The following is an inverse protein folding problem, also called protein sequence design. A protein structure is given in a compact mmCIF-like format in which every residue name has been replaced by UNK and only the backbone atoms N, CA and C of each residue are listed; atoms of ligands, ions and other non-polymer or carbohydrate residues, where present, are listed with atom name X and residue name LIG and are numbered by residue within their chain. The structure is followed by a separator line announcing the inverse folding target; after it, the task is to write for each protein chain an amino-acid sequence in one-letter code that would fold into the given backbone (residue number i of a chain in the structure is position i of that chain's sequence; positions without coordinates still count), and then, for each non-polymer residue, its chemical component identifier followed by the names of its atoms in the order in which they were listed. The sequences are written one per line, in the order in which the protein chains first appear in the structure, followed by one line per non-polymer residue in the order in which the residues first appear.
data_IF_058251950593
#
_entry.id   IF_058251950593
#
_cell.length_a   1.000
_cell.length_b   1.000
_cell.length_c   1.000
_cell.angle_alpha   90.00
_cell.angle_beta   90.00
_cell.angle_gamma   90.00
#
_symmetry.space_group_name_H-M   'P 1'
#
loop_
_entity.id
_entity.type
_entity.pdbx_description
1 polymer ?
#
# COMPACT_ATOMS: atom_id res chain seq x y z
N UNK A 1 -1.21 -19.13 3.85
CA UNK A 1 -2.17 -18.85 2.98
C UNK A 1 -1.73 -17.64 2.06
N UNK A 2 -1.44 -17.46 1.34
CA UNK A 2 -0.39 -16.54 0.75
C UNK A 2 -2.39 -15.45 0.00
N UNK A 3 -2.43 -14.13 0.69
CA UNK A 3 -3.35 -13.58 0.25
C UNK A 3 -2.92 -12.67 -0.96
N UNK A 4 -3.26 -13.00 -1.84
CA UNK A 4 -2.99 -12.70 -3.68
C UNK A 4 -4.43 -12.35 -3.44
N UNK A 5 -4.93 -10.66 -3.52
CA UNK A 5 -5.65 -9.69 -3.53
C UNK A 5 -6.36 -9.62 -5.62
N UNK A 6 -6.64 -11.02 -5.73
CA UNK A 6 -7.31 -10.31 -7.37
C UNK A 6 -8.10 -9.34 -7.10
N UNK A 7 -8.13 -8.13 -7.96
CA UNK A 7 -8.85 -7.30 -8.09
C UNK A 7 -9.75 -7.91 -9.50
N UNK A 8 -10.91 -9.41 -9.52
CA UNK A 8 -11.80 -9.59 -9.98
C UNK A 8 -12.56 -8.10 -10.16
N UNK A 9 -12.86 -7.40 -11.32
CA UNK A 9 -14.19 -6.99 -10.87
C UNK A 9 -14.82 -6.97 -12.11
N UNK A 10 -16.45 -7.00 -12.37
CA UNK A 10 -17.29 -8.09 -12.29
C UNK A 10 -18.00 -7.36 -13.60
N UNK A 11 -17.87 -6.71 -14.66
CA UNK A 11 -18.71 -6.20 -15.54
C UNK A 11 -17.57 -6.91 -17.00
N UNK A 12 -17.66 -8.17 -17.41
CA UNK A 12 -17.66 -8.69 -18.71
C UNK A 12 -16.39 -8.20 -19.72
N UNK A 13 -14.92 -7.93 -19.20
CA UNK A 13 -14.22 -8.31 -20.20
C UNK A 13 -12.72 -8.74 -19.54
N UNK A 14 -12.01 -9.79 -20.02
CA UNK A 14 -10.86 -10.36 -19.95
C UNK A 14 -9.29 -9.87 -19.22
N UNK A 15 -9.82 -8.62 -18.46
CA UNK A 15 -8.57 -8.14 -18.01
C UNK A 15 -8.56 -8.72 -16.41
N UNK A 16 -6.84 -9.47 -16.03
CA UNK A 16 -7.02 -9.58 -14.14
C UNK A 16 -5.80 -8.93 -13.76
N UNK A 17 -6.48 -8.26 -12.75
CA UNK A 17 -5.40 -7.62 -11.94
C UNK A 17 -5.02 -8.12 -10.41
N UNK A 18 -3.94 -8.78 -10.49
CA UNK A 18 -3.49 -9.00 -9.55
C UNK A 18 -1.93 -7.91 -8.45
N UNK A 19 -2.51 -7.79 -7.35
CA UNK A 19 -2.05 -7.15 -6.25
C UNK A 19 -1.30 -8.15 -5.75
N UNK A 20 0.36 -8.34 -5.21
CA UNK A 20 0.89 -9.04 -4.75
C UNK A 20 1.54 -8.21 -3.83
N UNK A 21 1.54 -9.44 -1.84
CA UNK A 21 1.72 -8.96 -0.85
C UNK A 21 3.21 -9.10 -0.72
N UNK A 22 4.05 -10.02 -0.94
CA UNK A 22 5.46 -10.52 -0.96
C UNK A 22 6.59 -9.47 -1.62
N UNK A 23 7.78 -9.76 -0.69
CA UNK A 23 9.44 -9.60 -1.65
C UNK A 23 9.48 -10.13 -2.85
N UNK A 24 9.77 -9.49 -4.06
CA UNK A 24 10.50 -9.43 -4.78
C UNK A 24 11.76 -10.84 -4.78
N UNK A 25 11.74 -11.74 -3.85
CA UNK A 25 12.21 -12.60 -4.12
C UNK A 25 11.96 -14.04 -4.29
N UNK A 26 10.61 -13.98 -4.56
CA UNK A 26 9.98 -15.12 -4.68
C UNK A 26 8.43 -15.19 -5.80
N UNK A 27 8.76 -13.97 -6.53
CA UNK A 27 7.98 -14.84 -8.27
C UNK A 27 7.42 -16.48 -8.52
N UNK A 28 6.86 -16.36 -7.82
CA UNK A 28 6.14 -18.03 -8.71
C UNK A 28 5.25 -17.89 -9.54
N UNK A 29 4.96 -18.63 -10.75
CA UNK A 29 4.39 -18.37 -11.48
C UNK A 29 2.95 -18.33 -11.16
N UNK A 30 2.07 -17.74 -11.03
CA UNK A 30 0.58 -18.05 -10.69
C UNK A 30 0.14 -18.66 -11.72
N UNK A 31 -0.28 -20.18 -11.43
CA UNK A 31 -0.72 -20.48 -12.49
C UNK A 31 -2.41 -20.66 -12.34
N UNK A 32 -2.18 -20.07 -13.87
CA UNK A 32 -3.96 -20.11 -14.15
C UNK A 32 -4.82 -21.70 -14.18
N UNK A 33 -5.84 -21.52 -13.95
CA UNK A 33 -6.66 -23.06 -14.34
C UNK A 33 -7.10 -23.13 -16.20
N UNK A 34 -6.93 -24.01 -16.94
CA UNK A 34 -6.71 -24.42 -17.96
C UNK A 34 -8.15 -23.95 -19.09
N UNK A 35 -8.33 -22.27 -19.06
CA UNK A 35 -9.02 -21.89 -20.60
C UNK A 35 -7.58 -20.89 -20.95
N UNK A 36 -6.92 -21.59 -21.92
CA UNK A 36 -6.18 -20.63 -22.61
C UNK A 36 -6.48 -18.99 -23.52
N UNK A 37 -6.03 -18.32 -22.87
CA UNK A 37 -6.09 -17.30 -23.52
C UNK A 37 -4.80 -17.03 -22.90
N UNK A 38 -3.65 -16.72 -23.72
CA UNK A 38 -2.39 -15.99 -23.81
C UNK A 38 -2.39 -14.96 -23.53
N UNK A 39 -2.07 -14.22 -22.67
CA UNK A 39 -2.03 -13.42 -21.96
C UNK A 39 -0.45 -12.42 -22.21
N UNK A 40 -0.39 -10.49 -22.21
CA UNK A 40 0.49 -10.09 -21.85
C UNK A 40 0.35 -9.92 -20.74
N UNK A 41 1.96 -8.92 -20.40
CA UNK A 41 2.27 -9.01 -19.02
C UNK A 41 3.11 -8.27 -18.51
N UNK A 42 2.78 -7.49 -17.28
CA UNK A 42 3.56 -6.41 -17.13
C UNK A 42 3.66 -6.01 -15.45
N UNK A 43 4.60 -5.34 -14.82
CA UNK A 43 4.29 -5.22 -13.28
C UNK A 43 4.86 -3.75 -13.20
N UNK A 44 4.05 -3.31 -11.85
CA UNK A 44 4.86 -1.79 -11.65
C UNK A 44 4.84 -2.24 -9.86
N UNK A 45 5.88 -1.66 -9.38
CA UNK A 45 5.88 -1.40 -8.05
C UNK A 45 5.42 0.17 -7.26
N UNK A 46 5.12 0.12 -6.49
CA UNK A 46 4.21 1.32 -6.40
C UNK A 46 3.86 1.49 -4.85
N UNK A 47 4.95 2.51 -4.21
CA UNK A 47 4.96 2.89 -2.69
C UNK A 47 3.45 4.01 -2.91
N UNK A 48 2.63 3.50 -1.72
CA UNK A 48 1.71 4.60 -0.70
C UNK A 48 1.98 5.90 -1.06
N UNK A 49 3.46 5.92 -0.12
CA UNK A 49 3.78 7.12 0.26
C UNK A 49 3.92 8.90 -0.78
N UNK A 50 3.26 8.02 -2.02
CA UNK A 50 3.06 9.30 -3.09
C UNK A 50 1.71 9.76 -2.58
N UNK A 51 1.03 9.07 -1.67
CA UNK A 51 -0.33 9.44 -2.15
C UNK A 51 -1.20 9.17 -0.81
N UNK A 52 -1.22 8.86 0.24
CA UNK A 52 -1.13 8.51 1.59
C UNK A 52 0.10 8.90 2.01
N UNK A 53 -0.12 9.54 3.73
CA UNK A 53 1.48 9.36 4.70
C UNK A 53 1.70 7.79 5.34
N UNK A 54 1.83 7.13 4.58
CA UNK A 54 2.43 5.35 4.61
C UNK A 54 3.18 4.65 3.84
N UNK A 55 4.26 4.70 3.85
CA UNK A 55 5.18 3.37 3.30
C UNK A 55 4.55 2.30 3.39
N UNK A 56 3.66 1.75 2.30
CA UNK A 56 3.46 0.87 1.83
C UNK A 56 3.96 0.31 0.14
N UNK A 57 4.80 -0.17 0.51
CA UNK A 57 5.03 -0.70 -1.25
C UNK A 57 4.54 -2.01 -1.73
N UNK A 58 3.89 -2.31 -2.94
CA UNK A 58 2.68 -3.03 -3.37
C UNK A 58 3.49 -3.42 -4.90
N UNK A 59 3.76 -4.53 -5.14
CA UNK A 59 3.91 -5.28 -6.70
C UNK A 59 2.66 -5.34 -6.98
N UNK A 60 2.06 -4.60 -8.31
CA UNK A 60 1.06 -4.80 -9.16
C UNK A 60 1.53 -5.66 -10.25
N UNK A 61 0.71 -6.35 -10.61
CA UNK A 61 0.74 -7.39 -12.22
C UNK A 61 -0.22 -7.14 -12.82
N UNK A 62 -0.12 -6.51 -14.26
CA UNK A 62 -1.19 -6.40 -14.51
C UNK A 62 -1.23 -7.47 -16.14
N UNK A 63 -1.87 -8.27 -16.23
CA UNK A 63 -2.47 -8.91 -17.62
C UNK A 63 -3.81 -8.83 -18.39
N UNK A 64 -3.42 -8.65 -19.66
CA UNK A 64 -4.53 -8.05 -20.36
C UNK A 64 -4.40 -9.33 -21.51
N UNK A 65 -5.45 -9.51 -22.31
CA UNK A 65 -5.67 -10.71 -23.17
C UNK A 65 -4.75 -10.24 -24.69
N UNK A 66 -4.18 -10.67 -25.38
CA UNK A 66 -3.31 -10.44 -26.52
C UNK A 66 -3.86 -10.06 -27.34
N UNK A 67 -5.40 -10.46 -27.62
CA UNK A 67 -6.27 -9.50 -28.47
C UNK A 67 -6.46 -8.31 -28.32
N UNK A 68 -5.87 -7.38 -26.92
CA UNK A 68 -6.57 -6.64 -26.87
C UNK A 68 -4.83 -5.64 -27.48
N UNK A 69 -4.91 -4.69 -28.50
CA UNK A 69 -4.52 -3.45 -28.98
C UNK A 69 -4.02 -2.68 -27.71
N UNK A 70 -2.53 -2.48 -27.25
CA UNK A 70 -2.39 -1.62 -26.17
C UNK A 70 -1.81 -0.21 -26.49
N UNK A 71 -2.72 1.04 -26.10
CA UNK A 71 -2.06 2.09 -26.57
C UNK A 71 -0.62 2.71 -25.98
N UNK A 72 0.57 3.35 -27.63
CA UNK A 72 1.58 3.18 -27.33
C UNK A 72 1.56 4.52 -26.48
N UNK A 73 0.76 5.04 -25.80
CA UNK A 73 0.99 5.86 -24.31
C UNK A 73 0.56 5.30 -23.14
N UNK A 74 0.58 4.06 -23.13
CA UNK A 74 0.81 3.31 -21.82
C UNK A 74 1.64 2.82 -21.72
N UNK A 75 2.66 2.41 -22.68
CA UNK A 75 3.99 1.30 -22.88
C UNK A 75 5.14 2.82 -22.83
N UNK A 76 6.07 2.04 -21.55
CA UNK A 76 7.13 2.67 -21.13
C UNK A 76 8.49 1.80 -21.96
N UNK A 77 9.14 2.79 -23.16
CA UNK A 77 10.20 2.16 -23.88
C UNK A 77 11.82 2.13 -22.82
N UNK A 78 12.29 2.16 -21.94
CA UNK A 78 13.00 2.75 -21.27
C UNK A 78 12.50 1.41 -19.67
N UNK A 79 13.65 1.48 -19.02
CA UNK A 79 12.92 1.00 -17.67
C UNK A 79 13.17 2.52 -16.62
N UNK A 80 12.94 3.51 -17.15
CA UNK A 80 13.37 4.48 -16.40
C UNK A 80 12.01 5.07 -15.99
N UNK A 81 11.87 4.49 -14.10
CA UNK A 81 10.71 4.61 -14.16
C UNK A 81 10.59 4.65 -12.70
N UNK A 82 9.77 5.88 -11.71
CA UNK A 82 10.13 5.45 -10.37
C UNK A 82 9.16 4.35 -9.83
N UNK A 83 8.51 3.61 -10.79
CA UNK A 83 7.56 1.82 -10.64
C UNK A 83 8.24 1.26 -11.00
N UNK A 84 9.33 1.38 -11.41
CA UNK A 84 10.12 0.16 -12.35
C UNK A 84 11.40 0.31 -11.26
N UNK A 85 11.55 -0.18 -9.91
CA UNK A 85 12.91 -0.75 -9.01
C UNK A 85 13.59 -1.46 -9.95
N UNK A 86 14.77 -1.30 -9.39
CA UNK A 86 15.83 -2.22 -9.58
C UNK A 86 16.25 -3.56 -8.90
N UNK A 87 15.05 -3.73 -8.40
CA UNK A 87 14.31 -5.10 -7.83
C UNK A 87 13.51 -5.84 -8.45
N UNK A 88 12.45 -5.07 -9.49
CA UNK A 88 11.81 -5.33 -10.70
C UNK A 88 12.64 -5.99 -11.50
N UNK A 89 13.28 -5.01 -12.29
CA UNK A 89 14.14 -5.11 -13.18
C UNK A 89 14.82 -6.24 -13.27
N UNK A 90 15.42 -6.42 -11.97
CA UNK A 90 16.41 -7.71 -11.42
C UNK A 90 15.78 -9.03 -11.72
N UNK A 91 14.62 -8.85 -10.99
CA UNK A 91 13.38 -9.71 -11.22
C UNK A 91 12.98 -10.47 -12.46
N UNK A 92 12.71 -9.30 -13.04
CA UNK A 92 12.31 -9.42 -14.70
C UNK A 92 13.48 -9.88 -15.60
N UNK A 93 14.73 -9.70 -15.01
CA UNK A 93 15.83 -10.70 -16.17
C UNK A 93 16.23 -11.52 -15.74
N UNK A 94 15.47 -12.48 -14.61
CA UNK A 94 15.48 -13.72 -14.51
C UNK A 94 14.43 -14.71 -15.08
N UNK A 95 13.34 -13.75 -15.75
CA UNK A 95 11.86 -14.45 -16.16
C UNK A 95 12.55 -15.75 -17.50
N UNK A 96 11.94 -16.55 -17.91
CA UNK A 96 11.63 -17.15 -19.10
C UNK A 96 11.78 -16.17 -19.70
N UNK A 97 12.89 -16.23 -21.44
CA UNK A 97 12.51 -15.92 -22.08
C UNK A 97 11.28 -15.35 -22.85
N UNK A 98 10.56 -16.41 -22.93
CA UNK A 98 9.12 -16.27 -23.88
C UNK A 98 8.36 -15.58 -22.84
N UNK A 99 8.90 -14.99 -21.53
CA UNK A 99 7.76 -13.99 -20.92
C UNK A 99 8.42 -12.47 -21.50
N UNK A 100 10.27 -12.82 -21.32
CA UNK A 100 10.44 -11.39 -21.20
C UNK A 100 9.89 -10.57 -22.59
N UNK A 101 9.91 -11.54 -23.74
CA UNK A 101 9.42 -11.14 -25.08
C UNK A 101 7.78 -10.54 -25.66
N UNK A 102 6.95 -10.93 -24.35
CA UNK A 102 5.78 -10.39 -23.87
C UNK A 102 5.55 -9.50 -23.14
N UNK A 103 6.22 -9.21 -22.29
CA UNK A 103 6.57 -8.27 -21.04
C UNK A 103 6.00 -6.31 -21.64
N UNK A 104 5.34 -6.14 -21.31
CA UNK A 104 4.87 -4.66 -21.23
C UNK A 104 5.36 -3.71 -20.00
N UNK A 105 6.08 -2.93 -20.18
CA UNK A 105 6.71 -1.91 -19.16
C UNK A 105 5.70 -1.04 -18.67
N UNK A 106 4.43 -0.88 -18.06
CA UNK A 106 3.52 0.38 -18.20
C UNK A 106 4.57 0.97 -18.04
N UNK A 107 3.71 2.20 -18.93
CA UNK A 107 4.14 3.67 -18.04
C UNK A 107 2.57 4.16 -17.13
N UNK A 108 2.68 4.82 -16.42
CA UNK A 108 2.07 5.36 -15.46
C UNK A 108 2.38 6.47 -14.74
N UNK A 109 1.77 7.65 -14.61
CA UNK A 109 2.05 9.04 -14.23
C UNK A 109 2.51 9.11 -12.97
N UNK A 110 3.36 10.17 -12.31
CA UNK A 110 3.89 10.14 -11.31
C UNK A 110 2.93 11.40 -10.42
N UNK A 111 2.02 11.03 -8.96
CA UNK A 111 1.28 12.12 -8.53
C UNK A 111 2.24 13.04 -8.53
N UNK A 112 1.93 14.34 -8.63
CA UNK A 112 2.49 15.58 -8.49
C UNK A 112 2.13 16.04 -6.67
N UNK A 113 0.83 16.27 -6.51
CA UNK A 113 -0.06 16.37 -4.99
C UNK A 113 1.01 16.09 -3.91
N UNK A 114 1.30 16.83 -3.57
CA UNK A 114 1.91 16.86 -1.89
C UNK A 114 0.34 15.75 -1.24
N UNK A 115 1.55 15.15 -0.23
CA UNK A 115 0.83 14.25 0.36
C UNK A 115 0.69 14.93 1.94
N UNK A 116 -0.82 14.86 2.10
CA UNK A 116 -0.63 15.38 3.99
C UNK A 116 0.09 15.04 4.84
N UNK A 117 1.22 15.23 6.07
CA UNK A 117 1.42 14.43 6.39
C UNK A 117 0.45 13.64 7.74
N UNK A 118 1.12 12.63 8.47
CA UNK A 118 0.01 11.88 9.24
C UNK A 118 -0.45 12.59 10.19
N UNK A 119 -0.61 13.94 10.87
CA UNK A 119 -0.58 14.24 11.97
C UNK A 119 -1.80 15.36 11.23
N UNK A 120 -2.10 14.84 10.23
CA UNK A 120 -3.86 15.25 9.56
C UNK A 120 -4.47 14.09 9.92
N UNK A 121 -3.98 12.93 9.87
CA UNK A 121 -5.15 11.75 9.96
C UNK A 121 -5.55 11.48 11.07
N UNK A 122 -4.56 11.75 12.45
CA UNK A 122 -4.22 11.73 13.79
C UNK A 122 -5.64 12.57 14.47
N UNK A 123 -5.99 11.93 15.34
CA UNK A 123 -7.54 12.67 15.96
C UNK A 123 -6.79 12.27 17.31
N UNK A 124 -7.29 14.04 18.10
CA UNK A 124 -7.16 13.94 19.12
C UNK A 124 -7.80 13.39 20.26
N UNK A 125 -9.10 12.83 20.28
CA UNK A 125 -9.94 12.00 21.39
C UNK A 125 -10.48 10.87 20.31
N UNK A 126 -9.77 9.86 20.03
CA UNK A 126 -10.14 8.75 19.24
C UNK A 126 -11.25 7.99 19.76
N UNK A 127 -12.16 7.27 18.42
CA UNK A 127 -13.03 5.96 18.92
C UNK A 127 -12.65 4.94 19.20
N UNK A 128 -12.76 3.54 20.19
CA UNK A 128 -12.82 2.49 19.65
C UNK A 128 -11.26 2.10 20.29
N UNK A 129 -10.56 2.58 21.00
CA UNK A 129 -8.87 2.97 21.20
C UNK A 129 -8.49 3.69 22.61
N UNK A 130 -8.04 2.94 23.86
CA UNK A 130 -7.79 4.06 24.98
C UNK A 130 -6.27 4.37 24.69
N UNK A 131 -6.19 5.48 25.40
CA UNK A 131 -4.87 5.89 25.63
C UNK A 131 -4.17 4.99 26.40
N UNK A 132 -2.60 4.43 26.27
CA UNK A 132 -2.20 3.76 26.81
C UNK A 132 -1.83 4.38 28.40
N UNK A 133 -2.17 3.83 29.38
CA UNK A 133 -1.07 4.16 31.07
C UNK A 133 0.57 4.87 30.45
N UNK A 134 0.60 5.64 32.19
CA UNK A 134 1.95 5.79 32.12
C UNK A 134 3.24 4.84 31.93
N UNK A 135 3.05 3.95 32.36
CA UNK A 135 3.63 2.32 32.65
C UNK A 135 3.81 1.99 31.39
N UNK A 136 2.54 1.35 30.41
CA UNK A 136 2.69 1.17 29.41
C UNK A 136 3.69 2.36 27.96
N UNK A 137 3.48 3.52 28.30
CA UNK A 137 4.00 4.16 27.06
C UNK A 137 5.40 4.55 27.81
N UNK A 138 5.97 4.79 29.08
CA UNK A 138 7.73 4.43 29.98
C UNK A 138 7.73 2.37 28.75
N UNK A 139 7.17 1.45 29.56
CA UNK A 139 7.77 0.35 28.87
C UNK A 139 7.73 0.29 26.99
N UNK A 140 6.86 0.84 26.36
CA UNK A 140 7.60 1.28 25.07
C UNK A 140 8.48 1.88 24.49
N UNK A 141 8.66 2.96 25.52
CA UNK A 141 9.76 3.54 25.56
C UNK A 141 11.08 2.74 25.42
N UNK A 142 11.37 2.39 26.90
CA UNK A 142 12.28 0.99 27.54
C UNK A 142 12.46 0.23 26.08
N UNK A 143 11.77 -0.20 24.94
CA UNK A 143 12.03 -0.84 24.31
C UNK A 143 12.82 -0.47 23.14
N UNK A 144 13.14 1.55 22.98
CA UNK A 144 14.18 2.16 22.22
C UNK A 144 15.53 1.54 22.37
N UNK A 145 15.73 1.50 21.48
CA UNK A 145 17.93 2.29 21.48
C UNK A 145 17.80 3.55 21.59
N UNK A 146 19.06 3.60 21.31
CA UNK A 146 19.75 5.04 21.77
C UNK A 146 19.47 5.94 20.48
N UNK A 147 19.39 4.97 18.99
CA UNK A 147 18.95 6.40 17.89
C UNK A 147 17.33 6.81 17.91
N UNK A 148 16.63 6.07 18.64
CA UNK A 148 15.00 5.46 18.40
C UNK A 148 14.87 7.24 20.22
N UNK A 149 15.06 6.85 21.09
CA UNK A 149 15.36 7.32 22.33
C UNK A 149 15.42 8.49 21.89
N UNK A 150 17.22 9.27 21.06
CA UNK A 150 17.21 10.63 20.80
C UNK A 150 15.97 11.17 19.74
N UNK A 151 15.67 10.27 19.03
CA UNK A 151 14.38 11.36 17.83
C UNK A 151 13.64 11.38 19.08
N UNK A 152 13.07 10.76 19.83
CA UNK A 152 12.06 11.34 21.38
C UNK A 152 12.46 12.42 21.67
N UNK A 153 13.83 12.42 22.08
CA UNK A 153 14.20 13.77 23.52
C UNK A 153 14.31 14.60 22.13
N UNK A 154 14.63 14.68 21.22
CA UNK A 154 15.12 15.79 19.96
C UNK A 154 13.29 16.54 19.78
N UNK A 155 12.18 15.32 19.66
CA UNK A 155 11.06 16.15 19.60
C UNK A 155 10.36 16.99 20.85
N UNK A 156 10.86 16.32 22.26
CA UNK A 156 10.88 17.15 23.34
C UNK A 156 11.49 18.39 23.50
N UNK A 157 12.45 18.27 23.03
CA UNK A 157 13.09 19.39 22.75
C UNK A 157 12.71 20.93 22.11
N UNK A 158 12.36 20.64 20.92
CA UNK A 158 11.75 21.66 20.37
C UNK A 158 10.46 22.54 21.11
N UNK A 159 9.98 21.92 21.53
CA UNK A 159 8.71 22.33 22.57
C UNK A 159 7.50 22.58 21.98
N UNK A 160 7.79 21.75 20.63
CA UNK A 160 5.98 21.55 19.33
C UNK A 160 5.49 20.23 19.56
N UNK A 161 3.99 20.16 19.52
CA UNK A 161 3.25 18.93 19.09
C UNK A 161 4.22 18.25 18.29
N UNK A 162 4.97 16.85 18.44
CA UNK A 162 4.91 15.98 17.42
C UNK A 162 4.13 14.40 17.26
N UNK A 163 3.68 14.55 16.67
CA UNK A 163 2.86 13.13 16.25
C UNK A 163 4.12 12.22 15.50
N UNK A 164 4.08 11.03 16.04
CA UNK A 164 5.00 9.94 15.45
C UNK A 164 4.36 8.42 15.26
N UNK A 165 4.97 7.48 14.52
CA UNK A 165 4.89 6.00 14.47
C UNK A 165 5.52 5.51 15.25
N UNK A 166 5.26 4.69 16.15
CA UNK A 166 5.68 3.39 16.50
C UNK A 166 5.88 2.22 15.41
N UNK A 167 6.33 1.49 15.49
CA UNK A 167 6.61 -0.30 15.38
C UNK A 167 7.69 -1.16 15.97
N UNK A 168 6.82 -2.13 16.57
CA UNK A 168 8.00 -2.90 17.36
C UNK A 168 8.17 -4.25 16.27
N UNK A 169 9.23 -4.43 16.24
CA UNK A 169 10.08 -5.48 15.90
C UNK A 169 10.61 -6.60 16.68
N UNK A 170 10.99 -8.02 16.59
CA UNK A 170 11.27 -8.81 17.06
C UNK A 170 12.99 -9.18 16.31
N UNK A 171 14.08 -8.69 17.15
CA UNK A 171 15.43 -8.48 16.80
C UNK A 171 16.02 -9.77 17.58
N UNK A 172 16.81 -10.60 16.48
CA UNK A 172 18.13 -11.75 17.24
C UNK A 172 18.96 -11.08 17.89
N UNK A 173 19.32 -11.14 18.98
CA UNK A 173 20.69 -10.17 19.58
C UNK A 173 20.68 -11.17 20.81
N UNK A 174 22.66 -11.53 20.53
CA UNK A 174 23.30 -12.28 21.20
C UNK A 174 22.06 -14.17 21.35
N UNK A 175 21.86 -14.78 20.33
CA UNK A 175 20.47 -15.97 20.19
C UNK A 175 19.32 -15.81 20.79
N UNK A 176 19.29 -14.21 21.47
CA UNK A 176 17.82 -13.85 22.10
C UNK A 176 16.80 -13.07 21.16
N UNK A 177 15.75 -13.82 21.57
CA UNK A 177 14.74 -12.71 20.58
C UNK A 177 14.28 -11.58 21.40
N UNK A 178 14.94 -10.38 21.24
CA UNK A 178 14.60 -9.34 21.95
C UNK A 178 13.44 -8.25 21.01
N UNK A 179 12.74 -7.58 21.85
CA UNK A 179 11.45 -6.60 21.02
C UNK A 179 12.23 -5.50 21.49
N UNK A 180 11.94 -4.53 20.20
CA UNK A 180 12.81 -3.21 19.89
C UNK A 180 11.40 -2.17 19.38
N UNK A 181 11.36 -0.96 20.03
CA UNK A 181 10.56 -0.11 19.60
C UNK A 181 11.18 0.69 18.72
N UNK A 182 10.78 1.07 17.30
CA UNK A 182 11.26 1.86 16.39
C UNK A 182 10.01 3.10 16.03
N UNK A 183 10.61 4.26 16.31
CA UNK A 183 10.46 5.62 16.55
C UNK A 183 10.56 6.44 14.75
N UNK A 184 8.97 6.87 14.09
CA UNK A 184 9.29 7.88 13.04
C UNK A 184 8.71 9.24 13.42
N UNK A 185 9.09 10.38 13.29
CA UNK A 185 8.74 11.41 12.92
C UNK A 185 8.52 12.31 11.82
N UNK A 186 8.45 11.67 10.90
CA UNK A 186 9.12 11.98 9.81
C UNK A 186 7.67 12.20 8.46
N UNK A 187 6.60 12.38 9.12
CA UNK A 187 5.03 12.29 8.66
C UNK A 187 4.39 11.33 8.00
N UNK A 188 5.59 10.37 8.37
CA UNK A 188 4.72 9.12 7.23
C UNK A 188 4.72 7.60 8.52
N UNK A 189 4.04 7.07 8.40
CA UNK A 189 3.54 5.75 8.93
C UNK A 189 4.22 4.65 8.55
N UNK A 190 4.56 3.39 9.38
CA UNK A 190 4.93 2.01 8.32
C UNK A 190 3.87 1.50 7.96
N UNK A 191 4.23 0.23 6.90
CA UNK A 191 2.46 -0.77 6.31
C UNK A 191 2.12 -1.22 7.56
N UNK A 192 1.07 -0.52 7.65
CA UNK A 192 -0.35 -1.55 8.14
C UNK A 192 -0.21 -3.21 7.70
N UNK A 193 -0.54 -3.85 8.66
CA UNK A 193 -0.40 -4.82 8.61
C UNK A 193 -1.79 -5.78 9.31
N UNK A 194 -1.99 -7.03 8.66
CA UNK A 194 -3.28 -7.71 9.22
C UNK A 194 -2.52 -8.40 11.12
N UNK A 195 -3.05 -8.36 11.86
CA UNK A 195 -2.91 -8.68 12.83
C UNK A 195 -2.36 -10.05 13.16
N UNK A 196 -1.47 -10.42 13.40
CA UNK A 196 -1.15 -11.44 14.08
C UNK A 196 -0.60 -11.90 14.98
N UNK A 197 -0.49 -10.74 16.00
CA UNK A 197 -0.24 -10.73 17.79
C UNK A 197 0.01 -8.74 17.85
N UNK A 198 0.53 -8.46 19.13
CA UNK A 198 0.40 -6.91 19.63
C UNK A 198 1.62 -6.54 18.67
N UNK A 199 2.91 -7.08 18.12
CA UNK A 199 3.69 -6.61 17.60
C UNK A 199 3.39 -5.63 16.07
N UNK A 200 2.45 -6.47 15.29
CA UNK A 200 1.74 -6.09 14.44
C UNK A 200 0.69 -4.96 14.05
N UNK A 201 0.57 -4.17 15.41
CA UNK A 201 -0.41 -3.44 15.44
C UNK A 201 0.58 -2.01 15.69
N UNK A 202 -0.01 -0.61 14.92
CA UNK A 202 0.56 0.05 14.71
C UNK A 202 0.24 1.47 15.85
N UNK A 203 1.57 2.08 16.60
CA UNK A 203 1.38 2.42 17.90
C UNK A 203 1.39 4.13 17.16
N UNK A 204 0.88 5.05 17.74
CA UNK A 204 1.05 6.40 17.87
C UNK A 204 1.53 6.97 19.18
N UNK A 205 2.55 7.88 19.01
CA UNK A 205 2.88 8.47 19.89
C UNK A 205 3.36 9.81 19.56
N UNK A 206 2.41 10.39 20.64
CA UNK A 206 1.86 11.67 20.85
C UNK A 206 3.35 12.78 22.31
N UNK A 207 4.17 13.06 21.29
CA UNK A 207 5.53 14.07 22.69
C UNK A 207 4.93 15.74 22.23
N UNK A 208 4.33 16.08 23.40
CA UNK A 208 4.27 17.29 23.81
C UNK A 208 4.86 18.10 24.95
N UNK A 209 5.89 18.61 24.61
CA UNK A 209 7.18 19.11 25.57
C UNK A 209 7.61 17.85 26.51
N UNK A 210 7.19 18.07 27.76
CA UNK A 210 7.61 16.92 28.87
C UNK A 210 6.65 15.99 28.40
N UNK A 211 5.83 15.66 28.13
CA UNK A 211 3.71 14.87 28.09
C UNK A 211 4.31 14.08 26.77
N UNK A 212 4.53 12.47 27.24
CA UNK A 212 4.85 11.86 25.91
C UNK A 212 3.43 10.86 26.48
N UNK A 213 2.69 10.03 25.41
CA UNK A 213 1.54 9.67 25.39
C UNK A 213 1.40 8.77 24.38
N UNK A 214 1.44 7.48 24.37
CA UNK A 214 1.21 6.62 23.72
C UNK A 214 -0.19 5.73 23.38
N UNK A 215 -0.43 5.51 22.18
CA UNK A 215 -1.81 4.75 21.98
C UNK A 215 -1.93 3.82 20.96
N UNK A 216 -2.74 2.96 20.34
CA UNK A 216 -2.66 2.29 18.91
C UNK A 216 -3.68 3.43 18.18
N UNK A 217 -3.15 3.25 16.93
CA UNK A 217 -4.04 3.82 16.05
C UNK A 217 -5.11 3.30 16.12
N UNK A 218 -6.16 4.04 15.76
CA UNK A 218 -7.96 3.63 16.04
C UNK A 218 -8.20 3.20 14.53
N UNK A 219 -9.20 2.48 14.93
CA UNK A 219 -9.78 1.95 13.21
C UNK A 219 -10.37 2.76 12.23
N UNK A 220 -10.60 4.26 12.43
CA UNK A 220 -11.06 5.38 11.52
C UNK A 220 -9.64 5.71 11.05
N UNK A 221 -8.36 6.02 12.03
CA UNK A 221 -7.14 6.33 11.46
C UNK A 221 -6.34 5.81 9.94
N UNK A 222 -6.79 4.09 11.21
CA UNK A 222 -6.29 3.11 9.72
C UNK A 222 -7.27 3.21 8.31
N UNK A 223 -8.04 3.27 8.51
CA UNK A 223 -9.26 3.44 7.57
C UNK A 223 -8.49 4.99 6.71
N UNK A 224 -8.71 5.82 7.22
CA UNK A 224 -8.01 7.36 6.68
C UNK A 224 -6.69 7.05 6.37
N UNK A 225 -5.56 6.28 6.81
CA UNK A 225 -4.36 6.15 6.47
C UNK A 225 -4.43 5.04 5.02
N UNK A 226 -5.39 4.65 4.81
CA UNK A 226 -5.46 3.62 3.61
C UNK A 226 -6.16 4.09 2.15
N UNK A 227 -6.42 5.49 2.78
CA UNK A 227 -7.40 6.40 1.54
C UNK A 227 -8.92 6.20 1.90
N UNK A 228 -9.17 5.79 2.33
CA UNK A 228 -10.84 5.50 2.37
C UNK A 228 -11.72 6.61 3.40
N UNK A 229 -12.65 6.67 2.62
CA UNK A 229 -13.40 8.00 3.28
C UNK A 229 -14.20 7.47 4.77
N UNK A 230 -14.68 9.02 5.18
CA UNK A 230 -15.29 8.59 6.69
C UNK A 230 -16.38 7.63 6.89
N UNK A 231 -17.60 8.16 5.56
CA UNK A 231 -18.71 7.34 5.05
C UNK A 231 -18.56 6.22 5.28
N UNK A 232 -17.43 5.67 5.10
CA UNK A 232 -17.41 4.00 4.60
C UNK A 232 -17.48 2.93 6.53
N UNK A 233 -18.10 2.27 6.49
CA UNK A 233 -18.53 1.21 7.56
C UNK A 233 -18.02 0.61 7.98
N UNK A 234 -17.26 0.76 9.11
CA UNK A 234 -15.98 -0.15 9.81
C UNK A 234 -16.81 -1.29 10.31
N UNK A 235 -16.12 -2.54 10.36
CA UNK A 235 -16.36 -3.14 11.70
C UNK A 235 -16.26 -2.82 13.15
N UNK A 236 -17.31 -3.09 13.85
CA UNK A 236 -17.17 -2.76 15.08
C UNK A 236 -16.22 -2.95 16.09
N UNK A 237 -15.94 -4.79 15.69
CA UNK A 237 -14.91 -4.85 16.56
C UNK A 237 -13.22 -4.36 15.74
N UNK A 238 -12.41 -3.61 16.41
CA UNK A 238 -11.27 -3.08 16.43
C UNK A 238 -10.42 -4.58 15.56
N UNK A 239 -10.23 -5.62 15.97
CA UNK A 239 -9.24 -6.34 15.20
C UNK A 239 -9.92 -6.55 13.94
N UNK A 240 -11.25 -6.89 13.72
CA UNK A 240 -11.90 -7.21 12.31
C UNK A 240 -11.28 -5.76 11.33
N UNK A 241 -11.75 -4.76 12.15
CA UNK A 241 -11.48 -3.33 11.45
C UNK A 241 -9.67 -3.56 10.97
N UNK A 242 -9.10 -3.66 11.80
CA UNK A 242 -7.92 -3.66 11.50
C UNK A 242 -7.03 -5.14 10.80
N UNK A 243 -7.46 -5.90 10.61
CA UNK A 243 -7.29 -7.06 10.14
C UNK A 243 -7.74 -6.75 8.13
N UNK A 244 -9.24 -6.29 8.35
CA UNK A 244 -9.33 -5.79 6.89
C UNK A 244 -8.84 -4.52 5.70
N UNK A 245 -8.12 -3.96 7.21
CA UNK A 245 -7.05 -2.37 6.75
C UNK A 245 -5.92 -2.99 6.42
N UNK A 246 -5.36 -3.39 7.55
CA UNK A 246 -3.98 -4.35 6.89
C UNK A 246 -4.20 -5.32 5.60
N UNK A 247 -4.94 -5.90 5.28
CA UNK A 247 -4.78 -6.82 4.32
C UNK A 247 -5.39 -5.87 2.69
N UNK A 248 -6.08 -4.63 2.99
CA UNK A 248 -6.44 -4.15 2.09
C UNK A 248 -5.67 -3.27 0.92
N UNK A 249 -5.81 -2.88 -0.07
CA UNK A 249 -5.07 -2.06 -0.84
C UNK A 249 -4.97 -0.58 -0.57
N UNK A 250 -4.49 0.45 -1.01
CA UNK A 250 -4.62 2.24 -0.70
C UNK A 250 -5.50 2.20 -1.84
N UNK A 251 -6.60 2.83 -1.58
CA UNK A 251 -7.52 3.49 -2.45
C UNK A 251 -6.89 4.67 -3.39
N UNK A 252 -6.43 5.57 -2.67
CA UNK A 252 -5.56 6.38 -4.08
C UNK A 252 -4.92 5.78 -4.58
N UNK A 253 -4.49 4.58 -4.31
CA UNK A 253 -3.42 3.79 -5.42
C UNK A 253 -4.15 3.11 -6.59
N UNK A 254 -5.39 2.60 -6.26
CA UNK A 254 -5.66 1.83 -7.09
C UNK A 254 -6.86 2.68 -7.62
N UNK A 255 -7.63 3.79 -7.76
CA UNK A 255 -8.06 5.23 -8.49
C UNK A 255 -7.13 6.06 -9.25
N UNK A 256 -5.83 5.45 -9.01
CA UNK A 256 -4.85 6.10 -10.28
C UNK A 256 -4.08 4.87 -11.45
N UNK A 257 -3.93 3.94 -10.62
CA UNK A 257 -4.10 3.10 -11.28
C UNK A 257 -5.30 2.75 -12.68
N UNK A 258 -6.52 3.09 -12.03
CA UNK A 258 -8.08 3.03 -12.62
C UNK A 258 -7.74 3.70 -13.47
N UNK A 259 -7.43 5.23 -13.36
CA UNK A 259 -7.48 6.47 -13.99
C UNK A 259 -6.42 6.37 -15.57
N UNK A 260 -5.70 5.89 -14.75
CA UNK A 260 -4.56 6.41 -16.23
C UNK A 260 -3.78 4.87 -16.64
N UNK A 261 -4.40 4.34 -16.15
CA UNK A 261 -4.15 2.58 -17.08
C UNK A 261 -5.18 1.41 -17.77
N UNK A 262 -6.04 1.54 -16.59
CA UNK A 262 -6.69 0.60 -16.60
C UNK A 262 -8.34 1.06 -17.66
N UNK A 263 -8.70 1.77 -17.55
CA UNK A 263 -9.91 2.91 -18.05
C UNK A 263 -9.34 3.00 -19.68
N UNK A 264 -8.48 3.39 -19.51
CA UNK A 264 -7.36 3.45 -21.00
C UNK A 264 -7.56 2.46 -21.89
N UNK A 265 -7.15 1.11 -21.01
CA UNK A 265 -7.21 -0.05 -22.00
C UNK A 265 -8.28 -0.56 -22.15
N UNK A 266 -9.63 -0.35 -21.12
CA UNK A 266 -10.89 -0.85 -21.52
C UNK A 266 -11.54 -0.17 -22.11
N UNK A 267 -11.90 1.43 -22.34
CA UNK A 267 -11.90 2.34 -23.61
C UNK A 267 -11.69 1.58 -24.69
N UNK A 268 -10.06 1.49 -24.86
CA UNK A 268 -9.29 1.23 -26.24
C UNK A 268 -10.29 0.11 -27.07
N UNK A 269 -10.28 -1.02 -25.83
CA UNK A 269 -10.53 -2.15 -26.18
C UNK A 269 -12.39 -1.99 -27.04
N UNK A 270 -13.40 -0.90 -26.09
CA UNK A 270 -14.51 -0.63 -26.42
C UNK A 270 -14.57 -0.05 -27.57
N UNK A 271 -13.46 1.08 -28.27
CA UNK A 271 -13.71 1.80 -29.24
C UNK A 271 -13.69 0.50 -30.37
N UNK A 272 -12.66 -0.44 -30.82
CA UNK A 272 -12.67 -1.71 -31.15
C UNK A 272 -13.28 -2.64 -31.41
N UNK A 273 -14.01 -2.68 -30.36
CA UNK A 273 -15.41 -3.95 -30.21
C UNK A 273 -16.13 -2.88 -31.03
N UNK A 274 -16.49 -1.51 -30.86
CA UNK A 274 -17.78 -0.46 -30.96
C UNK A 274 -17.41 -0.05 -32.77
N UNK A 275 -16.46 -0.11 -32.94
CA UNK A 275 -16.05 -0.45 -34.58
C UNK A 275 -16.90 -1.19 -35.08
N UNK A 276 -17.13 -2.33 -34.68
CA UNK A 276 -17.81 -3.84 -34.99
C UNK A 276 -19.27 -3.53 -34.92
N UNK A 277 -20.00 -2.59 -33.75
CA UNK A 277 -21.29 -2.79 -33.82
C UNK A 277 -21.45 -1.24 -32.27
N UNK A 278 -22.30 -0.21 -33.04
CA UNK A 278 -22.61 0.88 -32.66
C UNK A 278 -22.55 1.42 -31.33
N UNK A 279 -22.35 2.82 -30.52
CA UNK A 279 -22.47 3.82 -29.70
C UNK A 279 -22.37 3.28 -28.14
N UNK A 280 -21.29 3.16 -27.34
CA UNK A 280 -21.41 2.63 -25.61
C UNK A 280 -21.27 4.41 -25.00
N UNK A 281 -22.45 3.75 -23.68
CA UNK A 281 -22.25 5.16 -22.59
C UNK A 281 -21.60 4.52 -21.95
N UNK A 282 -20.71 5.15 -21.07
CA UNK A 282 -19.51 5.42 -20.13
C UNK A 282 -20.45 5.16 -18.90
N UNK A 283 -20.89 4.57 -17.63
CA UNK A 283 -21.37 5.30 -16.22
C UNK A 283 -19.93 6.23 -15.71
N UNK A 284 -20.44 7.67 -15.18
CA UNK A 284 -19.91 7.97 -14.23
C UNK A 284 -19.86 7.04 -12.86
N UNK A 285 -18.76 7.34 -12.67
CA UNK A 285 -18.31 6.92 -11.07
C UNK A 285 -17.57 7.23 -10.33
N UNK A 286 -17.69 9.26 -10.43
CA UNK A 286 -17.50 9.65 -9.50
C UNK A 286 -17.83 9.49 -8.57
N UNK A 287 -17.10 9.17 -6.97
CA UNK A 287 -17.20 8.68 -5.62
C UNK A 287 -16.62 10.31 -4.82
#
# INVERSE_FOLDING_TARGET
ASSVVFIWDVLSCNCVFAAYKHTLHQMRPVFYPPRQKAKLKGALVINADRFVPQSRPRLFIIAVDRSWAIPEELIQRTQDSPWHTNALIRAYANLPEAVQRRWIWWKLPVPDKRVRPLNTLIEKEPTGVDWHSEAETERILSLMNDVHLNKVRNAQRTGNLHIGTIYRRTRRENDRSMQRAEVRFDGISGCLRTPAGGSSRQIVLVVNKDKIRSRLLSPREAARLMGVDDSYMLPENYNESYHLMGDAVVVPVISWLEKHLIRTLVLRQKEMDGQSNGTVEIPDYSL
#
